data_IF_542774854471
#
_entry.id   IF_542774854471
#
_cell.length_a   1.000
_cell.length_b   1.000
_cell.length_c   1.000
_cell.angle_alpha   90.00
_cell.angle_beta   90.00
_cell.angle_gamma   90.00
#
_symmetry.space_group_name_H-M   'P 1'
#
loop_
_entity.id
_entity.type
_entity.pdbx_description
1 polymer ?
#
# COMPACT_ATOMS: atom_id res chain seq x y z
N UNK A 1 19.75 48.88 -17.48
CA UNK A 1 19.55 48.83 -19.06
C UNK A 1 20.56 47.28 -19.45
N UNK A 2 20.12 45.97 -19.26
CA UNK A 2 19.82 44.94 -20.34
C UNK A 2 19.44 43.72 -20.04
N UNK A 3 18.39 43.65 -20.62
CA UNK A 3 17.25 42.15 -20.74
C UNK A 3 18.16 41.20 -20.15
N UNK A 4 17.89 40.09 -18.87
CA UNK A 4 17.68 38.83 -19.32
C UNK A 4 16.91 38.16 -19.43
N UNK A 5 16.50 37.44 -20.89
CA UNK A 5 15.35 36.62 -21.59
C UNK A 5 16.03 35.04 -20.76
N UNK A 6 15.69 34.22 -19.98
CA UNK A 6 15.72 33.02 -19.63
C UNK A 6 15.03 32.47 -20.23
N UNK A 7 14.55 31.77 -21.61
CA UNK A 7 13.65 30.38 -21.56
C UNK A 7 14.04 29.62 -20.83
N UNK A 8 12.94 28.79 -20.71
CA UNK A 8 12.69 27.73 -20.01
C UNK A 8 12.49 26.87 -20.61
N UNK A 9 13.56 26.18 -21.52
CA UNK A 9 13.57 24.80 -22.09
C UNK A 9 12.38 23.60 -21.52
N UNK A 10 11.15 23.69 -21.46
CA UNK A 10 10.03 22.58 -21.02
C UNK A 10 10.35 21.50 -21.70
N UNK A 11 11.24 20.30 -22.18
CA UNK A 11 11.01 19.37 -22.75
C UNK A 11 10.56 18.17 -21.98
N UNK A 12 9.07 18.16 -21.93
CA UNK A 12 8.67 17.10 -21.60
C UNK A 12 8.99 15.40 -22.39
N UNK A 13 9.87 14.76 -21.87
CA UNK A 13 10.11 13.31 -22.56
C UNK A 13 8.74 12.38 -23.06
N UNK A 14 9.47 12.80 -23.92
CA UNK A 14 7.77 11.52 -24.81
C UNK A 14 7.48 10.39 -24.54
N UNK A 15 8.31 9.79 -23.36
CA UNK A 15 7.60 8.72 -23.10
C UNK A 15 6.59 8.93 -22.05
N UNK A 16 6.13 9.99 -21.25
CA UNK A 16 5.06 10.00 -20.51
C UNK A 16 4.01 10.35 -21.26
N UNK A 17 3.85 11.06 -22.46
CA UNK A 17 2.79 11.31 -23.54
C UNK A 17 1.90 10.01 -23.81
N UNK A 18 3.14 8.70 -23.98
CA UNK A 18 2.31 7.64 -24.54
C UNK A 18 1.50 6.59 -24.03
N UNK A 19 2.11 7.12 -22.46
CA UNK A 19 1.27 5.95 -21.48
C UNK A 19 -0.20 6.50 -20.81
N UNK A 20 -0.45 7.91 -21.46
CA UNK A 20 -1.83 9.14 -21.43
C UNK A 20 -2.45 8.76 -22.56
N UNK A 21 -2.47 8.14 -23.41
CA UNK A 21 -2.89 7.84 -25.07
C UNK A 21 -3.30 6.32 -24.62
N UNK A 22 -2.82 5.23 -24.01
CA UNK A 22 -3.42 4.69 -24.02
C UNK A 22 -4.78 3.54 -22.92
N UNK A 23 -5.23 4.95 -22.54
CA UNK A 23 -6.64 4.66 -21.58
C UNK A 23 -7.71 4.64 -22.67
N UNK A 24 -8.14 4.80 -23.75
CA UNK A 24 -9.12 4.78 -24.57
C UNK A 24 -9.28 3.88 -25.50
N UNK A 25 -7.90 2.52 -25.22
CA UNK A 25 -8.36 1.52 -26.57
C UNK A 25 -7.90 0.09 -25.43
N UNK A 26 -8.70 -0.57 -26.06
CA UNK A 26 -9.06 -2.25 -25.41
C UNK A 26 -8.04 -2.77 -24.86
N UNK A 27 -7.97 -3.38 -23.64
CA UNK A 27 -7.26 -3.72 -22.68
C UNK A 27 -6.45 -5.39 -23.69
N UNK A 28 -5.28 -4.91 -23.87
CA UNK A 28 -4.26 -5.63 -24.40
C UNK A 28 -4.64 -7.09 -24.23
N UNK A 29 -4.52 -8.31 -25.45
CA UNK A 29 -4.39 -9.26 -25.33
C UNK A 29 -3.07 -9.88 -24.46
N UNK A 30 -3.15 -10.94 -23.63
CA UNK A 30 -2.11 -12.23 -23.16
C UNK A 30 -0.87 -12.08 -24.00
N UNK A 31 -0.80 -11.92 -25.16
CA UNK A 31 0.25 -12.64 -26.18
C UNK A 31 0.87 -10.73 -25.74
N UNK A 32 0.30 -9.75 -25.90
CA UNK A 32 0.82 -8.12 -26.01
C UNK A 32 1.64 -8.18 -24.50
N UNK A 33 1.31 -8.72 -23.37
CA UNK A 33 1.83 -8.65 -21.87
C UNK A 33 3.60 -8.50 -22.46
N UNK A 34 3.74 -9.84 -22.86
CA UNK A 34 4.92 -10.38 -23.28
C UNK A 34 6.17 -9.74 -24.10
N UNK A 35 4.98 -8.91 -25.29
CA UNK A 35 6.00 -8.11 -25.51
C UNK A 35 5.78 -6.52 -25.23
N UNK A 36 5.11 -6.42 -24.52
CA UNK A 36 4.70 -5.30 -23.08
C UNK A 36 5.85 -5.02 -22.22
N UNK A 37 6.26 -6.38 -21.68
CA UNK A 37 7.50 -6.83 -20.98
C UNK A 37 9.05 -6.91 -21.07
N UNK A 38 9.04 -7.17 -22.70
CA UNK A 38 10.39 -6.93 -23.24
C UNK A 38 10.69 -5.50 -23.61
N UNK A 39 9.70 -4.60 -24.26
CA UNK A 39 9.79 -3.06 -24.34
C UNK A 39 10.50 -2.44 -22.51
N UNK A 40 9.37 -3.09 -21.69
CA UNK A 40 9.76 -2.57 -20.81
C UNK A 40 10.95 -2.82 -19.82
N UNK A 41 11.36 -3.97 -20.27
CA UNK A 41 13.08 -4.70 -20.19
C UNK A 41 14.26 -3.71 -20.59
N UNK A 42 14.02 -3.58 -22.25
CA UNK A 42 14.76 -3.15 -23.03
C UNK A 42 14.84 -1.16 -22.40
N UNK A 43 13.59 -0.60 -22.45
CA UNK A 43 13.76 0.63 -21.73
C UNK A 43 14.74 0.64 -20.76
N UNK A 44 14.19 -0.33 -19.38
CA UNK A 44 15.26 -0.13 -18.56
C UNK A 44 16.86 -0.10 -18.58
N UNK A 45 16.83 -0.83 -19.27
CA UNK A 45 18.71 -1.36 -19.94
C UNK A 45 19.00 -0.05 -20.68
N UNK A 46 18.31 0.74 -21.50
CA UNK A 46 18.43 1.72 -22.05
C UNK A 46 18.92 3.23 -21.07
N UNK A 47 17.98 3.07 -20.24
CA UNK A 47 18.50 4.32 -19.21
C UNK A 47 19.26 3.98 -17.97
N UNK A 48 19.70 2.72 -17.76
CA UNK A 48 20.23 2.08 -16.99
C UNK A 48 20.99 0.62 -17.07
N UNK A 49 22.33 0.62 -17.91
CA UNK A 49 22.66 -0.83 -18.54
C UNK A 49 22.82 -2.03 -17.30
N UNK A 50 22.71 -1.13 -16.15
CA UNK A 50 23.24 -2.22 -14.76
C UNK A 50 21.60 -2.61 -13.73
N UNK A 51 20.74 -1.80 -14.05
CA UNK A 51 19.33 -2.06 -13.55
C UNK A 51 19.49 -3.59 -13.41
N UNK A 52 18.93 -4.86 -14.05
CA UNK A 52 18.67 -6.10 -13.42
C UNK A 52 20.09 -6.81 -12.85
N UNK A 53 21.56 -6.29 -12.91
CA UNK A 53 22.27 -6.57 -12.96
C UNK A 53 22.51 -6.27 -11.03
N UNK A 54 22.08 -4.90 -10.83
CA UNK A 54 21.66 -4.55 -9.08
C UNK A 54 20.87 -5.49 -8.62
N UNK A 55 19.44 -5.66 -9.54
CA UNK A 55 18.40 -6.06 -8.64
C UNK A 55 18.56 -7.70 -8.71
N UNK A 56 19.42 -8.44 -9.39
CA UNK A 56 20.02 -9.92 -8.80
C UNK A 56 20.89 -9.89 -7.54
N UNK A 57 21.78 -8.63 -7.87
CA UNK A 57 22.92 -9.09 -6.45
C UNK A 57 22.48 -8.78 -5.39
N UNK A 58 21.47 -8.74 -5.01
CA UNK A 58 20.63 -7.90 -3.64
C UNK A 58 19.31 -8.03 -3.74
N UNK A 59 18.34 -8.66 -2.53
CA UNK A 59 17.58 -8.05 -2.25
C UNK A 59 17.30 -7.15 -0.67
N UNK A 60 17.48 -6.13 -0.65
CA UNK A 60 17.81 -5.11 0.33
C UNK A 60 16.86 -4.20 0.41
N UNK A 61 15.38 -4.91 0.55
CA UNK A 61 14.60 -3.29 0.66
C UNK A 61 14.11 -2.93 2.03
N UNK A 62 13.90 -1.34 1.94
CA UNK A 62 13.64 -0.84 3.65
C UNK A 62 12.38 -0.83 4.15
N UNK A 63 11.39 -1.48 3.06
CA UNK A 63 10.20 -1.43 3.56
C UNK A 63 9.20 -2.06 3.31
N UNK A 64 8.31 -2.86 3.59
CA UNK A 64 7.67 -3.79 3.94
C UNK A 64 5.75 -2.84 3.40
N UNK A 65 5.11 -3.30 2.34
CA UNK A 65 3.91 -2.69 1.94
C UNK A 65 2.84 -3.58 2.28
N UNK A 66 1.68 -3.40 3.22
CA UNK A 66 0.55 -4.08 3.17
C UNK A 66 -0.40 -3.14 2.49
N UNK A 67 -0.60 -3.59 1.37
CA UNK A 67 -1.91 -2.97 0.35
C UNK A 67 -2.92 -3.97 -0.09
N UNK A 68 -3.85 -3.19 -0.72
CA UNK A 68 -5.28 -3.54 -1.55
C UNK A 68 -4.75 -4.60 -2.58
N UNK A 69 -5.10 -5.43 -2.83
CA UNK A 69 -5.38 -5.92 -4.19
C UNK A 69 -6.01 -4.90 -5.71
N UNK A 70 -6.57 -4.28 -4.81
CA UNK A 70 -7.04 -3.27 -5.98
C UNK A 70 -6.29 -2.70 -7.28
N UNK A 71 -6.77 -3.40 -8.32
CA UNK A 71 -5.62 -3.05 -9.34
C UNK A 71 -5.69 -1.11 -9.63
N UNK A 72 -6.10 -0.38 -9.41
CA UNK A 72 -5.81 0.90 -9.58
C UNK A 72 -5.14 1.20 -8.09
N UNK A 73 -4.33 0.42 -7.21
CA UNK A 73 -3.36 0.65 -6.14
C UNK A 73 -2.38 0.16 -6.45
N UNK A 74 -1.39 1.00 -7.42
CA UNK A 74 0.03 0.08 -7.83
C UNK A 74 1.03 0.67 -6.32
N UNK A 75 1.21 0.25 -5.70
CA UNK A 75 2.45 0.10 -4.26
C UNK A 75 3.06 0.77 -4.80
N UNK A 76 4.70 0.39 -5.67
CA UNK A 76 5.77 0.96 -6.32
C UNK A 76 5.43 2.27 -6.98
N UNK A 77 4.76 2.86 -7.82
CA UNK A 77 4.19 3.31 -8.38
C UNK A 77 3.53 4.95 -7.66
N UNK A 78 2.86 4.84 -6.42
CA UNK A 78 2.47 5.16 -5.82
C UNK A 78 3.55 6.26 -5.03
N UNK A 79 4.59 5.72 -4.37
CA UNK A 79 5.65 6.11 -3.71
C UNK A 79 6.91 6.22 -4.32
N UNK A 80 7.07 6.43 -5.95
CA UNK A 80 7.93 6.83 -6.60
C UNK A 80 9.36 5.76 -6.35
N UNK A 81 8.70 4.65 -5.95
CA UNK A 81 9.99 3.68 -5.74
C UNK A 81 10.27 2.45 -7.10
N UNK A 82 11.47 2.68 -7.12
CA UNK A 82 11.69 1.40 -8.29
C UNK A 82 11.72 -0.51 -7.80
N UNK A 83 11.96 -1.24 -8.91
CA UNK A 83 11.83 -2.75 -7.71
C UNK A 83 13.35 -2.95 -7.81
N UNK A 84 12.70 -3.51 -6.25
CA UNK A 84 13.66 -4.26 -5.42
C UNK A 84 14.03 -3.21 -4.20
N UNK A 85 12.74 -2.01 -4.48
CA UNK A 85 12.83 -1.11 -3.09
C UNK A 85 12.26 -1.33 -2.00
N UNK A 86 10.83 -2.07 -2.29
CA UNK A 86 9.45 -2.54 -1.94
C UNK A 86 8.82 -3.51 -1.84
N UNK A 87 9.01 -4.31 0.12
CA UNK A 87 8.95 -5.58 -0.18
C UNK A 87 6.95 -5.68 -0.05
N UNK A 88 5.87 -6.10 -0.83
CA UNK A 88 4.84 -6.14 -1.36
C UNK A 88 3.99 -7.25 -0.62
N UNK A 89 2.93 -6.83 0.27
CA UNK A 89 2.44 -7.80 0.39
C UNK A 89 0.56 -6.67 0.46
N UNK A 90 -0.13 -8.20 -0.26
CA UNK A 90 -1.52 -7.36 -1.04
C UNK A 90 -2.61 -9.09 -0.97
N UNK A 91 -4.04 -8.16 -0.48
CA UNK A 91 -5.29 -9.18 -0.05
C UNK A 91 -6.23 -7.69 -0.30
N UNK A 92 -7.18 -8.65 -0.62
CA UNK A 92 -8.42 -7.62 -0.33
C UNK A 92 -8.82 -7.36 1.27
N UNK A 93 -8.41 -5.26 0.81
CA UNK A 93 -9.22 -4.92 1.60
C UNK A 93 -7.48 -4.47 3.02
N UNK A 94 -6.67 -5.08 2.17
CA UNK A 94 -5.39 -4.85 3.08
C UNK A 94 -5.43 -4.95 4.72
N UNK A 95 -6.03 -6.39 4.58
CA UNK A 95 -5.87 -7.07 6.70
C UNK A 95 -4.31 -7.47 6.38
N UNK A 96 -4.16 -7.65 7.66
CA UNK A 96 -3.12 -8.31 8.41
C UNK A 96 -3.64 -8.71 10.06
N UNK A 97 -4.65 -9.81 9.09
CA UNK A 97 -5.32 -11.01 10.87
C UNK A 97 -4.14 -11.99 11.33
N UNK A 98 -3.81 -12.06 12.67
CA UNK A 98 -2.99 -13.08 12.95
C UNK A 98 -2.97 -13.90 12.88
N UNK A 99 -3.96 -14.85 12.27
CA UNK A 99 -4.39 -16.13 11.92
C UNK A 99 -4.07 -16.16 10.35
N UNK A 100 -3.67 -15.46 9.64
CA UNK A 100 -3.17 -15.65 8.38
C UNK A 100 -1.71 -15.89 8.01
N UNK A 101 -1.55 -17.41 7.81
CA UNK A 101 -0.17 -18.10 7.56
C UNK A 101 0.38 -17.02 6.69
N UNK A 102 -0.52 -16.82 5.04
CA UNK A 102 0.27 -16.32 4.46
C UNK A 102 1.36 -14.48 4.74
N UNK A 103 0.31 -13.66 5.21
CA UNK A 103 0.43 -12.23 6.11
C UNK A 103 1.62 -12.71 6.79
N UNK A 104 1.36 -13.61 8.20
CA UNK A 104 2.54 -13.86 8.56
C UNK A 104 3.71 -14.43 8.27
N UNK A 105 4.09 -15.33 6.49
CA UNK A 105 4.78 -15.34 6.60
C UNK A 105 5.74 -14.47 5.71
N UNK A 106 5.41 -12.99 5.49
CA UNK A 106 5.56 -12.24 4.66
C UNK A 106 6.18 -11.23 5.92
N UNK A 107 5.55 -11.11 6.48
CA UNK A 107 5.77 -10.16 7.96
C UNK A 107 7.26 -10.73 8.50
N UNK A 108 7.30 -11.75 9.10
CA UNK A 108 8.37 -12.47 9.52
C UNK A 108 9.55 -12.45 8.63
N UNK A 109 9.31 -13.02 7.16
CA UNK A 109 10.34 -12.54 6.44
C UNK A 109 10.77 -11.35 6.47
N UNK A 110 10.08 -10.02 5.87
CA UNK A 110 10.45 -8.38 5.92
C UNK A 110 10.97 -8.71 7.12
N UNK A 111 10.79 -8.96 8.62
CA UNK A 111 10.91 -7.74 9.57
C UNK A 111 12.07 -8.95 10.03
N UNK A 112 12.43 -10.27 9.79
CA UNK A 112 13.65 -10.99 11.03
C UNK A 112 14.57 -11.33 9.91
N UNK A 113 13.94 -11.30 8.26
CA UNK A 113 15.14 -11.95 7.27
C UNK A 113 15.79 -10.83 6.30
N UNK A 114 14.61 -9.79 5.95
CA UNK A 114 15.23 -8.92 5.47
C UNK A 114 15.61 -7.40 6.02
N UNK A 115 15.04 -7.57 7.48
CA UNK A 115 15.29 -6.23 8.18
C UNK A 115 15.06 -5.05 7.79
N UNK A 116 13.66 -5.36 7.32
CA UNK A 116 12.76 -3.53 6.95
C UNK A 116 13.28 -3.13 8.47
N UNK A 117 13.23 -1.57 7.93
CA UNK A 117 12.96 -0.64 8.95
C UNK A 117 11.40 0.07 8.78
N UNK A 118 10.90 0.23 7.80
CA UNK A 118 9.31 0.41 8.13
C UNK A 118 8.33 -1.03 7.65
N UNK A 119 7.03 -0.82 8.08
CA UNK A 119 5.95 -1.65 7.52
C UNK A 119 5.45 -0.93 7.56
N UNK A 120 4.56 -0.43 5.82
CA UNK A 120 3.01 0.48 5.98
C UNK A 120 1.88 0.16 5.75
N UNK A 121 0.98 -0.17 6.59
CA UNK A 121 0.06 -0.38 6.15
C UNK A 121 -0.76 0.51 4.99
N UNK A 122 -1.37 0.11 4.07
CA UNK A 122 -2.26 1.19 3.01
C UNK A 122 -3.23 0.57 2.94
N UNK A 123 -4.25 1.89 3.06
CA UNK A 123 -5.58 1.61 2.64
C UNK A 123 -5.93 2.61 1.64
N UNK A 124 -7.28 2.14 1.07
CA UNK A 124 -7.32 3.48 -0.01
C UNK A 124 -8.98 3.84 0.09
N UNK A 125 -9.32 4.81 -0.29
CA UNK A 125 -10.93 5.18 -0.07
C UNK A 125 -11.84 4.40 -1.76
N UNK A 126 -12.77 4.45 -1.53
CA UNK A 126 -13.72 3.70 -2.82
C UNK A 126 -13.16 2.15 -2.59
N UNK A 127 -12.82 1.42 -1.40
CA UNK A 127 -12.31 0.11 -1.34
C UNK A 127 -13.21 -0.72 -1.67
N UNK A 128 -13.78 -1.79 -2.60
CA UNK A 128 -14.38 -2.56 -2.81
C UNK A 128 -15.04 -3.38 -1.69
N UNK A 129 -13.66 -4.17 -0.91
CA UNK A 129 -13.79 -4.88 0.38
C UNK A 129 -14.61 -4.07 1.39
N UNK A 130 -14.31 -3.09 1.85
CA UNK A 130 -14.51 -2.19 2.76
C UNK A 130 -16.29 -1.86 2.82
N UNK A 131 -16.35 -1.21 1.82
CA UNK A 131 -17.77 -1.26 0.80
C UNK A 131 -18.77 -2.24 1.16
N UNK A 132 -18.63 -3.57 0.87
CA UNK A 132 -19.10 -4.63 0.93
C UNK A 132 -19.01 -5.00 2.17
N UNK A 133 -18.39 -5.29 3.42
CA UNK A 133 -18.46 -5.15 4.81
C UNK A 133 -19.30 -4.19 5.23
N UNK A 134 -19.53 -2.62 4.90
CA UNK A 134 -20.23 -2.09 5.20
C UNK A 134 -21.77 -2.13 4.90
N UNK A 135 -21.24 -2.59 3.67
CA UNK A 135 -23.28 -2.60 3.38
C UNK A 135 -23.61 -3.91 3.63
N UNK A 136 -23.00 -4.90 4.71
CA UNK A 136 -23.19 -6.35 4.55
C UNK A 136 -24.12 -7.32 3.52
N UNK A 137 -22.87 -6.86 2.58
CA UNK A 137 -23.27 -7.16 1.26
C UNK A 137 -22.80 -8.91 1.38
N UNK A 138 -24.12 -9.81 0.71
CA UNK A 138 -23.51 -11.30 0.87
C UNK A 138 -22.76 -11.80 -0.52
N UNK A 139 -21.43 -12.06 -0.11
CA UNK A 139 -20.85 -12.47 -1.59
C UNK A 139 -19.79 -13.84 -1.62
N UNK A 140 -20.36 -14.41 -0.71
CA UNK A 140 -19.86 -15.91 -0.23
C UNK A 140 -18.19 -15.91 0.67
N UNK A 141 -17.60 -16.84 0.26
CA UNK A 141 -16.51 -17.01 0.85
C UNK A 141 -15.51 -15.59 1.30
N UNK A 142 -15.68 -14.49 0.53
CA UNK A 142 -15.27 -13.52 0.84
C UNK A 142 -15.89 -12.90 2.15
N UNK A 143 -16.58 -13.32 2.88
CA UNK A 143 -17.64 -12.35 3.85
C UNK A 143 -17.01 -12.98 4.89
N UNK A 144 -16.56 -14.19 5.05
CA UNK A 144 -15.73 -14.52 6.16
C UNK A 144 -14.06 -13.82 6.40
N UNK A 145 -13.70 -13.64 5.29
CA UNK A 145 -12.39 -12.53 5.11
C UNK A 145 -12.57 -11.43 5.24
N UNK A 146 -13.82 -10.34 5.49
CA UNK A 146 -14.15 -9.30 5.36
C UNK A 146 -14.99 -9.15 7.05
N UNK A 147 -14.99 -10.44 7.83
CA UNK A 147 -15.52 -10.07 8.92
C UNK A 147 -14.92 -9.09 10.43
N UNK A 148 -13.21 -9.17 10.23
CA UNK A 148 -12.71 -7.91 10.97
C UNK A 148 -12.97 -6.44 10.51
N UNK A 149 -13.09 -6.04 9.62
CA UNK A 149 -13.45 -5.17 9.03
C UNK A 149 -15.16 -4.58 9.68
N UNK A 150 -16.17 -5.71 9.85
CA UNK A 150 -17.73 -5.63 10.38
C UNK A 150 -16.98 -5.72 11.78
N UNK A 151 -16.04 -5.72 12.62
CA UNK A 151 -15.75 -5.79 14.06
C UNK A 151 -15.27 -4.62 14.15
N UNK A 152 -14.65 -3.86 13.23
CA UNK A 152 -13.99 -2.74 13.33
C UNK A 152 -15.20 -1.45 13.39
N UNK A 153 -16.35 -1.77 12.08
CA UNK A 153 -17.35 -1.20 12.25
C UNK A 153 -18.11 -1.14 13.11
N UNK A 154 -18.58 -2.53 14.05
CA UNK A 154 -19.36 -2.10 14.99
C UNK A 154 -18.57 -1.31 16.28
N UNK A 155 -17.25 -1.83 16.38
CA UNK A 155 -16.41 -1.22 17.69
C UNK A 155 -16.61 0.78 17.43
N UNK A 156 -16.63 1.04 16.25
CA UNK A 156 -17.00 2.94 16.01
C UNK A 156 -18.04 2.95 15.62
N UNK A 157 -19.05 2.44 15.74
CA UNK A 157 -20.45 2.42 15.77
C UNK A 157 -20.77 4.07 15.80
N UNK A 158 -20.75 4.55 16.51
CA UNK A 158 -21.37 6.29 17.05
C UNK A 158 -20.65 7.36 16.00
N UNK A 159 -19.07 6.83 16.35
CA UNK A 159 -18.49 7.75 15.38
C UNK A 159 -18.88 7.95 13.73
N UNK A 160 -19.30 6.40 12.99
CA UNK A 160 -19.88 6.33 11.87
C UNK A 160 -21.04 6.91 11.69
N UNK A 161 -22.06 6.59 12.38
CA UNK A 161 -23.30 7.24 12.80
C UNK A 161 -23.45 8.84 12.57
N UNK A 162 -22.31 9.49 13.44
CA UNK A 162 -22.45 10.72 13.45
C UNK A 162 -21.82 11.59 12.11
N UNK A 163 -21.33 10.39 11.39
CA UNK A 163 -21.00 11.18 10.21
C UNK A 163 -22.28 11.43 8.95
N UNK A 164 -22.32 12.36 8.12
CA UNK A 164 -23.44 13.20 7.48
C UNK A 164 -23.66 12.12 6.24
N UNK A 165 -23.40 11.34 5.41
CA UNK A 165 -23.62 10.51 4.70
C UNK A 165 -22.43 8.72 4.50
N UNK A 166 -23.16 8.05 4.04
CA UNK A 166 -22.75 6.44 3.61
C UNK A 166 -21.35 6.87 2.60
N UNK A 167 -20.95 7.89 2.22
CA UNK A 167 -19.83 8.33 1.57
C UNK A 167 -18.34 8.65 2.48
N UNK A 168 -18.97 9.08 3.27
CA UNK A 168 -18.70 9.96 4.37
C UNK A 168 -17.78 8.54 5.53
N UNK A 169 -18.84 7.87 5.56
CA UNK A 169 -18.73 6.52 7.11
C UNK A 169 -17.75 5.82 6.30
N UNK A 170 -18.01 5.24 4.69
CA UNK A 170 -17.56 4.36 3.97
C UNK A 170 -15.98 5.23 3.67
N UNK A 171 -15.37 6.34 3.83
CA UNK A 171 -14.52 6.84 3.84
C UNK A 171 -13.67 6.88 5.38
N UNK A 172 -14.60 6.70 6.38
CA UNK A 172 -14.06 6.48 7.26
C UNK A 172 -13.54 5.27 8.21
N UNK A 173 -14.26 4.41 7.35
CA UNK A 173 -14.03 2.94 7.66
C UNK A 173 -12.76 2.37 7.32
N UNK A 174 -12.33 2.80 5.85
CA UNK A 174 -10.89 2.62 5.32
C UNK A 174 -9.86 3.26 6.39
N UNK A 175 -10.19 3.93 6.72
CA UNK A 175 -9.23 4.87 7.67
C UNK A 175 -9.05 3.91 9.26
N UNK A 176 -10.37 3.38 9.68
CA UNK A 176 -10.63 2.83 11.01
C UNK A 176 -9.72 1.43 10.76
N UNK A 177 -10.14 1.13 9.79
CA UNK A 177 -9.61 -0.83 9.06
C UNK A 177 -7.96 -0.29 9.13
N UNK A 178 -7.22 0.45 8.69
CA UNK A 178 -6.29 0.57 8.61
C UNK A 178 -5.27 1.07 9.92
N UNK A 179 -6.01 1.71 10.70
CA UNK A 179 -5.54 1.97 12.19
C UNK A 179 -5.64 0.75 13.03
N UNK A 180 -6.54 -0.53 12.82
CA UNK A 180 -6.71 -1.63 13.06
C UNK A 180 -5.96 -2.97 12.63
N UNK A 181 -5.41 -2.50 11.31
CA UNK A 181 -4.10 -3.36 10.64
C UNK A 181 -3.11 -2.95 11.51
N UNK A 182 -2.52 -1.53 11.43
CA UNK A 182 -1.64 -1.10 12.56
C UNK A 182 -1.22 -1.36 13.66
N UNK A 183 -2.61 -1.60 14.65
CA UNK A 183 -2.58 -2.46 15.65
C UNK A 183 -2.06 -3.73 15.92
N UNK A 184 -2.74 -4.59 14.81
CA UNK A 184 -2.36 -6.04 14.68
C UNK A 184 -0.69 -6.32 14.50
N UNK A 185 -0.29 -5.60 13.53
CA UNK A 185 1.17 -5.81 12.98
C UNK A 185 1.99 -5.53 14.55
N UNK A 186 1.31 -4.14 15.24
CA UNK A 186 2.10 -3.71 16.31
C UNK A 186 2.17 -4.54 17.15
N UNK A 187 0.79 -5.64 17.45
CA UNK A 187 1.17 -6.74 18.35
C UNK A 187 1.36 -8.08 17.96
N UNK A 188 1.76 -8.37 17.05
CA UNK A 188 2.54 -9.46 16.36
C UNK A 188 4.02 -9.74 17.22
N UNK A 189 4.00 -10.88 17.32
CA UNK A 189 5.02 -11.42 17.88
C UNK A 189 6.14 -11.21 17.57
N UNK A 190 6.74 -11.59 16.08
CA UNK A 190 7.55 -10.93 15.65
C UNK A 190 7.97 -9.79 15.02
N UNK A 191 7.20 -8.81 15.29
CA UNK A 191 7.59 -6.93 15.45
C UNK A 191 7.92 -6.82 17.17
N UNK A 192 7.21 -6.99 18.46
CA UNK A 192 7.29 -7.18 19.43
C UNK A 192 8.76 -7.80 20.02
N UNK A 193 9.15 -8.95 19.11
CA UNK A 193 10.50 -9.58 19.51
C UNK A 193 11.53 -8.49 19.09
N UNK A 194 11.26 -8.40 17.48
CA UNK A 194 12.37 -7.29 17.16
C UNK A 194 12.75 -5.83 17.84
N UNK A 195 11.21 -5.48 18.24
CA UNK A 195 11.25 -3.91 18.89
C UNK A 195 12.08 -4.47 20.48
N UNK A 196 12.13 -5.48 21.22
CA UNK A 196 12.43 -6.07 22.06
C UNK A 196 14.87 -6.32 22.11
N UNK A 197 14.14 -6.54 20.46
CA UNK A 197 16.32 -6.81 20.12
C UNK A 197 16.50 -5.59 19.51
N UNK A 198 15.51 -4.09 19.87
CA UNK A 198 16.46 -3.15 20.04
C UNK A 198 16.72 -2.68 18.02
N UNK A 199 15.50 -2.83 17.34
CA UNK A 199 15.66 -3.05 16.03
C UNK A 199 14.99 -1.50 15.29
N UNK A 200 15.63 -1.03 14.61
CA UNK A 200 14.69 -0.15 14.20
C UNK A 200 13.29 0.17 13.23
N UNK A 201 12.68 -0.44 14.03
CA UNK A 201 11.50 -0.68 12.79
C UNK A 201 10.10 0.22 13.58
N UNK A 202 9.75 0.78 12.48
CA UNK A 202 8.44 1.63 12.43
C UNK A 202 7.10 0.79 11.99
N UNK A 203 6.19 1.66 11.92
CA UNK A 203 4.86 1.23 11.54
C UNK A 203 4.06 2.16 11.27
N UNK A 204 3.79 2.35 9.89
CA UNK A 204 2.92 3.40 10.05
C UNK A 204 1.04 2.83 8.94
N UNK A 205 0.20 3.63 9.08
CA UNK A 205 -1.28 3.55 8.75
C UNK A 205 -1.38 5.03 7.94
N UNK A 206 -1.32 4.79 7.01
CA UNK A 206 -1.94 5.59 4.96
C UNK A 206 -2.97 5.23 4.70
N UNK A 207 -3.72 5.87 4.18
CA UNK A 207 -4.36 5.96 3.01
C UNK A 207 -4.60 6.85 1.51
N UNK A 208 -4.91 5.72 0.75
CA UNK A 208 -4.19 6.49 -0.53
C UNK A 208 -5.83 6.80 -1.39
N UNK A 209 -6.02 7.78 -1.75
CA UNK A 209 -6.99 8.59 -2.43
C UNK A 209 -6.64 8.57 -4.12
N UNK A 210 -7.69 7.09 -4.87
CA UNK A 210 -7.59 7.46 -6.44
C UNK A 210 -8.36 8.47 -6.96
N UNK A 211 -8.70 9.33 -6.26
CA UNK A 211 -9.47 10.90 -6.74
C UNK A 211 -8.26 11.66 -7.29
N UNK A 212 -7.57 12.06 -6.51
CA UNK A 212 -6.49 12.97 -6.73
C UNK A 212 -4.90 11.83 -6.54
N UNK A 213 -4.49 10.89 -6.33
CA UNK A 213 -3.19 10.26 -6.59
C UNK A 213 -2.67 10.45 -4.96
N UNK A 214 -3.06 11.17 -3.88
CA UNK A 214 -2.50 11.30 -2.75
C UNK A 214 -2.42 10.85 -1.71
N UNK A 215 -1.58 10.20 -1.04
CA UNK A 215 -1.53 9.20 0.50
C UNK A 215 -1.51 10.54 1.50
N UNK A 216 -3.02 10.01 2.54
CA UNK A 216 -2.83 10.89 3.63
C UNK A 216 -2.63 9.60 4.83
N UNK A 217 -1.06 10.42 5.73
CA UNK A 217 -0.79 9.94 6.94
C UNK A 217 -1.92 10.08 7.80
N UNK A 218 -2.61 9.27 7.84
CA UNK A 218 -3.18 8.85 9.36
C UNK A 218 -2.66 9.42 11.21
N UNK A 219 -1.76 9.51 11.07
CA UNK A 219 -0.92 9.65 12.51
C UNK A 219 -1.03 8.80 13.27
N UNK A 220 -1.11 7.44 12.93
CA UNK A 220 -0.68 5.54 13.46
C UNK A 220 0.42 5.32 13.30
N UNK A 221 1.45 5.95 13.05
CA UNK A 221 2.59 5.51 13.68
C UNK A 221 3.17 5.05 14.98
N UNK A 222 3.67 4.25 14.83
CA UNK A 222 3.96 3.29 16.06
C UNK A 222 5.57 2.78 16.21
N UNK A 223 6.67 2.94 17.25
CA UNK A 223 7.86 2.42 16.66
C UNK A 223 8.41 1.45 17.91
N UNK A 224 7.41 1.30 18.98
CA UNK A 224 7.93 0.53 20.23
C UNK A 224 6.29 -0.40 20.58
N UNK A 225 6.40 -1.38 21.22
CA UNK A 225 5.24 -2.13 21.88
C UNK A 225 4.49 -0.92 22.82
N UNK A 226 4.75 -0.38 23.56
CA UNK A 226 4.31 0.85 24.67
C UNK A 226 3.18 1.63 23.31
N UNK A 227 3.90 2.61 22.59
CA UNK A 227 2.87 3.49 21.42
C UNK A 227 2.17 2.46 20.68
N UNK A 228 2.23 0.86 20.47
CA UNK A 228 1.52 0.01 19.60
C UNK A 228 0.08 -0.20 20.83
N UNK A 229 0.02 -0.04 22.04
CA UNK A 229 -1.09 -0.35 23.13
C UNK A 229 -2.15 0.91 23.24
N UNK A 230 -1.05 1.78 22.94
CA UNK A 230 -1.94 3.15 22.96
C UNK A 230 -3.01 3.70 21.83
N UNK A 231 -2.74 2.84 20.79
CA UNK A 231 -3.83 2.85 19.38
C UNK A 231 -4.68 2.31 19.75
N UNK A 232 -4.82 1.29 20.84
CA UNK A 232 -5.96 0.42 20.98
C UNK A 232 -6.80 1.04 22.24
N UNK A 233 -6.57 2.41 22.58
CA UNK A 233 -7.16 3.11 23.36
C UNK A 233 -7.69 4.55 22.25
#
# INVERSE_FOLDING_TARGET
>A
MRLFQGAADGTLKAGTLQHATRMATQAPDITDLIANNRSWAEGKKAVDPGFFRRLVAQQAPKYLWIGCSDSRVPANEIVGLDPGELFVHRNVANLAPPQDANYLSVLQYAVQVLKVSHVIVVGHYGCGGVRAAFRNQRLGLIDHWLSPIRAVMRDHEAELAALPNDAAREDRLCELNVRRQVENVGADPFVVDAWAAGANLAIHGWCYSIADGLVKDLGATVRNAAEAARLKS
#
